data_IF_136780860932
#
_entry.id   IF_136780860932
#
_cell.length_a   1.000
_cell.length_b   1.000
_cell.length_c   1.000
_cell.angle_alpha   90.00
_cell.angle_beta   90.00
_cell.angle_gamma   90.00
#
_symmetry.space_group_name_H-M   'P 1'
#
loop_
_entity.id
_entity.type
_entity.pdbx_description
1 polymer ?
#
# COMPACT_ATOMS: atom_id res chain seq x y z
N UNK A 1 -22.42 -48.38 -13.31
CA UNK A 1 -22.70 -46.83 -14.31
C UNK A 1 -21.82 -45.64 -13.94
N UNK A 2 -20.84 -45.62 -14.67
CA UNK A 2 -19.84 -44.42 -14.73
C UNK A 2 -20.20 -43.08 -15.75
N UNK A 3 -21.37 -43.28 -16.14
CA UNK A 3 -22.28 -42.84 -17.53
C UNK A 3 -22.41 -41.73 -17.33
N UNK A 4 -22.26 -40.45 -16.36
CA UNK A 4 -22.99 -39.08 -15.72
C UNK A 4 -22.10 -38.63 -15.28
N UNK A 5 -20.63 -37.95 -15.29
CA UNK A 5 -20.24 -36.82 -15.47
C UNK A 5 -20.52 -36.01 -16.56
N UNK A 6 -21.21 -35.17 -16.83
CA UNK A 6 -21.41 -33.95 -17.64
C UNK A 6 -19.88 -33.06 -17.93
N UNK A 7 -20.09 -32.98 -19.04
CA UNK A 7 -18.50 -31.97 -19.15
C UNK A 7 -18.42 -31.05 -19.02
N UNK A 8 -17.36 -30.35 -18.11
CA UNK A 8 -16.99 -29.21 -17.78
C UNK A 8 -17.50 -28.12 -18.12
N UNK A 9 -19.06 -27.28 -17.88
CA UNK A 9 -19.42 -25.79 -18.36
C UNK A 9 -18.43 -24.94 -19.16
N UNK A 10 -18.46 -24.20 -20.16
CA UNK A 10 -17.58 -23.44 -20.82
C UNK A 10 -17.52 -22.44 -19.90
N UNK A 11 -16.47 -22.03 -19.43
CA UNK A 11 -16.17 -20.81 -18.97
C UNK A 11 -17.38 -19.42 -18.98
N UNK A 12 -17.83 -19.09 -18.70
CA UNK A 12 -18.67 -17.81 -18.54
C UNK A 12 -18.21 -16.81 -19.88
N UNK A 13 -18.49 -15.96 -20.45
CA UNK A 13 -18.00 -15.27 -21.71
C UNK A 13 -17.26 -14.27 -21.25
N UNK A 14 -16.26 -14.43 -21.19
CA UNK A 14 -15.41 -13.16 -21.21
C UNK A 14 -15.60 -11.72 -20.97
N UNK A 15 -16.12 -11.33 -20.19
CA UNK A 15 -16.88 -9.64 -20.92
C UNK A 15 -15.90 -9.16 -21.29
N UNK A 16 -15.60 -8.74 -22.58
CA UNK A 16 -14.55 -7.76 -23.49
C UNK A 16 -15.12 -6.54 -22.68
N UNK A 17 -15.38 -5.91 -21.82
CA UNK A 17 -15.26 -4.71 -21.08
C UNK A 17 -13.75 -4.54 -21.08
N UNK A 18 -13.59 -3.80 -21.89
CA UNK A 18 -12.45 -2.47 -21.51
C UNK A 18 -11.99 -2.26 -20.02
N UNK A 19 -11.16 -2.73 -19.28
CA UNK A 19 -11.45 -2.89 -17.29
C UNK A 19 -10.94 -1.24 -17.58
N UNK A 20 -12.09 -0.06 -17.02
CA UNK A 20 -11.71 1.66 -16.62
C UNK A 20 -10.80 1.20 -15.51
N UNK A 21 -9.40 0.98 -15.96
CA UNK A 21 -8.25 1.27 -14.93
C UNK A 21 -8.40 2.05 -14.31
N UNK A 22 -8.56 3.61 -14.84
CA UNK A 22 -8.61 4.45 -14.01
C UNK A 22 -9.74 4.47 -12.83
N UNK A 23 -11.29 4.17 -13.72
CA UNK A 23 -11.78 4.34 -12.24
C UNK A 23 -11.67 3.16 -11.12
N UNK A 24 -10.83 2.03 -11.26
CA UNK A 24 -10.65 1.12 -10.62
C UNK A 24 -9.60 1.36 -9.18
N UNK A 25 -8.55 2.35 -9.79
CA UNK A 25 -7.29 3.16 -9.16
C UNK A 25 -8.35 4.01 -8.28
N UNK A 26 -8.61 4.91 -8.96
CA UNK A 26 -9.67 6.26 -8.35
C UNK A 26 -10.18 5.45 -7.27
N UNK A 27 -11.15 4.32 -7.41
CA UNK A 27 -12.02 3.45 -6.38
C UNK A 27 -10.83 3.29 -5.10
N UNK A 28 -9.93 2.50 -5.51
CA UNK A 28 -9.22 2.11 -4.35
C UNK A 28 -8.43 3.79 -3.48
N UNK A 29 -7.87 4.38 -4.11
CA UNK A 29 -7.77 5.59 -3.69
C UNK A 29 -8.87 6.37 -2.70
N UNK A 30 -10.22 6.46 -2.93
CA UNK A 30 -11.30 6.97 -2.26
C UNK A 30 -11.78 5.74 -1.06
N UNK A 31 -11.41 4.78 -1.44
CA UNK A 31 -11.64 3.79 -0.48
C UNK A 31 -10.82 4.13 0.86
N UNK A 32 -9.30 4.37 0.50
CA UNK A 32 -8.29 4.23 1.82
C UNK A 32 -8.80 5.54 2.55
N UNK A 33 -8.62 6.84 1.26
CA UNK A 33 -8.56 8.33 2.09
C UNK A 33 -10.09 8.10 3.11
N UNK A 34 -11.82 7.55 2.62
CA UNK A 34 -12.97 7.13 3.25
C UNK A 34 -12.49 6.63 4.81
N UNK A 35 -11.85 6.19 4.75
CA UNK A 35 -11.83 4.63 5.77
C UNK A 35 -10.39 5.80 6.46
N UNK A 36 -9.64 6.22 6.25
CA UNK A 36 -8.78 7.29 7.34
C UNK A 36 -9.08 8.22 7.81
N UNK A 37 -10.24 9.07 6.85
CA UNK A 37 -10.68 9.77 7.66
C UNK A 37 -11.43 9.61 8.53
N UNK A 38 -12.50 8.56 8.53
CA UNK A 38 -13.19 7.89 9.21
C UNK A 38 -12.73 7.76 11.08
N UNK A 39 -11.76 6.76 10.78
CA UNK A 39 -10.77 6.56 11.92
C UNK A 39 -9.71 7.70 12.11
N UNK A 40 -9.17 8.97 11.68
CA UNK A 40 -9.01 10.07 12.20
C UNK A 40 -9.98 10.86 13.23
N UNK A 41 -11.07 10.90 12.24
CA UNK A 41 -12.04 11.21 13.14
C UNK A 41 -12.86 10.77 14.66
N UNK A 42 -12.89 9.44 14.41
CA UNK A 42 -13.02 8.83 15.68
C UNK A 42 -11.95 8.75 17.11
N UNK A 43 -10.54 8.84 16.30
CA UNK A 43 -9.77 9.15 17.05
C UNK A 43 -9.63 10.51 17.90
N UNK A 44 -9.54 11.38 17.37
CA UNK A 44 -9.80 12.59 17.32
C UNK A 44 -10.76 13.24 18.50
N UNK A 45 -11.76 12.42 18.69
CA UNK A 45 -12.92 12.34 19.55
C UNK A 45 -12.71 11.68 20.85
N UNK A 46 -11.89 10.54 20.41
CA UNK A 46 -11.33 9.75 21.68
C UNK A 46 -9.72 10.16 22.49
N UNK A 47 -9.54 10.95 21.71
CA UNK A 47 -7.68 11.83 22.16
C UNK A 47 -7.96 12.12 23.79
N UNK A 48 -9.03 12.30 24.40
CA UNK A 48 -9.56 12.86 25.73
C UNK A 48 -8.76 11.05 26.76
N UNK A 49 -9.61 10.25 26.24
CA UNK A 49 -9.83 9.32 26.45
C UNK A 49 -8.44 7.96 26.75
N UNK A 50 -8.91 8.30 25.07
CA UNK A 50 -7.54 6.67 24.47
C UNK A 50 -6.68 7.78 23.63
N UNK A 51 -5.47 8.75 24.17
CA UNK A 51 -4.25 9.00 23.28
C UNK A 51 -4.04 8.26 22.53
N UNK A 52 -3.43 7.21 22.95
CA UNK A 52 -3.04 6.27 21.77
C UNK A 52 -3.54 6.11 20.35
N UNK A 53 -5.21 5.85 20.17
CA UNK A 53 -5.73 6.03 18.78
C UNK A 53 -5.28 6.90 18.19
N UNK A 54 -5.00 7.83 18.40
CA UNK A 54 -4.20 9.36 17.76
C UNK A 54 -2.65 9.41 17.57
N UNK A 55 -1.82 8.09 18.37
CA UNK A 55 -0.58 7.88 17.94
C UNK A 55 -0.55 6.72 16.83
N UNK A 56 -1.13 5.79 17.03
CA UNK A 56 -1.36 4.52 16.51
C UNK A 56 -1.52 4.68 14.23
N UNK A 57 -0.73 4.40 13.86
CA UNK A 57 -0.55 4.11 12.83
C UNK A 57 -0.52 2.75 12.26
N UNK A 58 -0.43 2.13 10.89
CA UNK A 58 -0.18 1.59 10.12
C UNK A 58 0.16 1.33 8.41
N UNK A 59 1.21 0.40 8.29
CA UNK A 59 1.88 0.16 7.14
C UNK A 59 0.83 -0.31 5.97
N UNK A 60 0.03 0.06 5.47
CA UNK A 60 -1.09 -0.72 4.60
C UNK A 60 -0.65 -1.08 2.81
N UNK A 61 -1.21 -2.36 2.72
CA UNK A 61 -0.68 -2.94 1.28
C UNK A 61 -1.96 -3.66 1.23
N UNK A 62 -2.47 -3.39 -0.24
CA UNK A 62 -3.82 -3.87 -1.58
C UNK A 62 -3.69 -4.71 -2.07
N UNK A 63 -4.33 -5.61 -2.49
CA UNK A 63 -4.42 -5.67 -3.82
C UNK A 63 -5.91 -6.13 -4.36
N UNK A 64 -6.35 -5.84 -5.74
CA UNK A 64 -7.53 -6.46 -5.93
C UNK A 64 -7.11 -6.99 -7.52
N UNK A 65 -7.53 -8.43 -7.55
CA UNK A 65 -7.87 -9.16 -8.89
C UNK A 65 -9.01 -8.70 -10.17
N UNK A 66 -8.91 -8.27 -11.35
CA UNK A 66 -10.30 -7.88 -11.95
C UNK A 66 -9.80 -8.51 -13.36
N UNK A 67 -10.15 -9.78 -13.61
CA UNK A 67 -9.63 -10.60 -14.53
C UNK A 67 -8.35 -11.17 -14.71
N UNK A 68 -7.68 -10.46 -16.18
CA UNK A 68 -6.10 -10.76 -15.88
C UNK A 68 -5.25 -9.53 -15.20
N UNK A 69 -6.13 -8.39 -14.91
CA UNK A 69 -5.44 -7.29 -13.95
C UNK A 69 -5.42 -7.34 -12.81
N UNK A 70 -4.09 -6.87 -12.22
CA UNK A 70 -4.47 -6.67 -10.82
C UNK A 70 -4.05 -5.51 -10.60
N UNK A 71 -4.11 -4.53 -9.30
CA UNK A 71 -4.14 -3.36 -8.97
C UNK A 71 -3.66 -3.33 -7.68
N UNK A 72 -2.61 -2.81 -7.46
CA UNK A 72 -1.82 -2.75 -6.14
C UNK A 72 -1.83 -1.53 -5.39
N UNK A 73 -2.33 -1.13 -4.33
CA UNK A 73 -1.60 -0.25 -3.39
C UNK A 73 -1.11 0.12 -1.88
N UNK A 74 -0.43 0.58 -1.97
CA UNK A 74 0.76 0.75 -1.25
C UNK A 74 1.03 2.32 -0.24
N UNK A 75 0.93 2.46 1.27
CA UNK A 75 1.29 2.71 2.07
C UNK A 75 2.21 2.15 3.19
N UNK A 76 3.46 3.14 2.95
CA UNK A 76 4.41 2.72 4.19
C UNK A 76 5.65 2.11 3.58
N UNK A 77 6.20 0.89 4.42
CA UNK A 77 7.28 0.07 3.98
C UNK A 77 6.63 -1.27 3.55
N UNK A 78 6.01 -1.28 3.35
CA UNK A 78 5.36 -3.35 2.91
C UNK A 78 5.26 -3.33 1.45
N UNK A 79 5.80 -4.39 1.31
CA UNK A 79 6.12 -4.84 0.17
C UNK A 79 5.53 -5.96 -0.66
N UNK A 80 5.21 -5.58 -1.96
CA UNK A 80 4.53 -6.96 -3.10
C UNK A 80 5.49 -7.16 -3.81
N UNK A 81 5.92 -8.53 -3.79
CA UNK A 81 6.71 -9.17 -4.83
C UNK A 81 5.91 -10.18 -5.72
N UNK A 82 5.80 -10.41 -7.12
CA UNK A 82 5.30 -11.15 -7.88
C UNK A 82 6.37 -12.33 -8.29
N UNK A 83 6.15 -13.44 -8.24
CA UNK A 83 7.00 -14.03 -8.56
C UNK A 83 6.85 -14.66 -10.11
N UNK A 84 7.48 -14.55 -11.41
CA UNK A 84 7.22 -14.78 -12.49
C UNK A 84 8.15 -15.72 -12.90
N UNK A 85 7.71 -16.59 -13.87
CA UNK A 85 8.42 -17.78 -14.30
C UNK A 85 8.63 -18.05 -15.82
N UNK A 86 9.34 -18.35 -16.33
CA UNK A 86 9.21 -18.03 -17.90
C UNK A 86 8.53 -19.66 -18.61
N UNK A 87 7.89 -19.26 -19.40
CA UNK A 87 7.35 -20.28 -20.37
C UNK A 87 7.80 -21.55 -20.47
N UNK A 88 9.07 -21.59 -20.97
CA UNK A 88 9.57 -22.69 -21.30
C UNK A 88 10.00 -23.69 -19.75
N UNK A 89 9.74 -23.03 -18.45
CA UNK A 89 10.22 -23.96 -17.50
C UNK A 89 8.70 -24.49 -17.18
N UNK A 90 7.56 -24.26 -17.19
CA UNK A 90 5.94 -24.29 -16.76
C UNK A 90 5.83 -25.68 -17.79
N UNK A 91 6.44 -25.73 -18.76
CA UNK A 91 5.72 -26.91 -19.51
C UNK A 91 6.64 -27.94 -18.99
N UNK A 92 7.91 -27.69 -18.57
CA UNK A 92 8.59 -28.73 -17.83
C UNK A 92 8.09 -29.67 -16.67
N UNK A 93 7.73 -28.54 -15.70
CA UNK A 93 7.05 -28.72 -14.25
C UNK A 93 6.07 -29.70 -14.70
N UNK A 94 5.15 -29.37 -15.60
CA UNK A 94 3.87 -30.25 -15.75
C UNK A 94 4.01 -31.71 -16.38
N UNK A 95 5.03 -32.25 -16.70
CA UNK A 95 5.44 -33.32 -17.07
C UNK A 95 6.34 -34.40 -15.98
N UNK A 96 6.62 -33.94 -15.24
CA UNK A 96 6.77 -34.62 -13.74
C UNK A 96 8.86 -34.80 -13.98
N UNK A 97 9.48 -33.95 -15.02
CA UNK A 97 10.71 -34.32 -15.30
C UNK A 97 11.39 -33.36 -14.13
N UNK A 98 12.22 -33.62 -13.39
CA UNK A 98 12.79 -33.10 -12.35
C UNK A 98 14.42 -33.37 -12.77
N UNK A 99 14.50 -32.97 -13.91
CA UNK A 99 15.75 -33.37 -14.52
C UNK A 99 17.04 -32.04 -14.40
N UNK A 100 17.49 -31.61 -13.11
CA UNK A 100 18.39 -31.03 -12.93
C UNK A 100 18.27 -29.26 -13.19
N UNK A 101 17.29 -28.78 -13.74
CA UNK A 101 16.74 -27.49 -14.56
C UNK A 101 16.36 -27.06 -13.00
N UNK A 102 16.59 -26.09 -12.09
CA UNK A 102 15.65 -25.21 -11.29
C UNK A 102 15.32 -24.37 -11.87
N UNK A 103 13.83 -24.54 -11.64
CA UNK A 103 13.06 -23.12 -12.68
C UNK A 103 13.38 -21.88 -12.78
N UNK A 104 14.16 -21.33 -13.12
CA UNK A 104 14.27 -19.77 -13.59
C UNK A 104 13.28 -18.79 -12.93
N UNK A 105 13.09 -18.85 -11.01
CA UNK A 105 12.11 -18.23 -10.53
C UNK A 105 12.75 -16.87 -10.58
N UNK A 106 11.76 -15.62 -11.43
CA UNK A 106 12.24 -14.15 -10.87
C UNK A 106 11.45 -13.77 -10.15
N UNK A 107 11.87 -12.77 -9.08
CA UNK A 107 11.16 -11.73 -8.30
C UNK A 107 11.04 -10.61 -8.76
N UNK A 108 9.72 -9.71 -8.73
CA UNK A 108 9.48 -8.54 -8.94
C UNK A 108 8.90 -7.85 -8.49
N UNK A 109 9.33 -7.04 -7.43
CA UNK A 109 9.04 -5.77 -6.61
C UNK A 109 7.62 -5.22 -7.37
N UNK A 110 6.95 -5.08 -6.95
CA UNK A 110 5.08 -4.39 -6.92
C UNK A 110 5.26 -3.16 -6.72
N UNK A 111 5.47 -2.51 -5.62
CA UNK A 111 5.35 -1.71 -5.18
C UNK A 111 6.82 -0.62 -4.45
N UNK A 112 6.82 0.48 -4.71
CA UNK A 112 7.75 1.35 -3.91
C UNK A 112 8.05 1.57 -2.40
N UNK A 113 9.03 1.67 -1.61
CA UNK A 113 9.32 1.78 -0.07
C UNK A 113 8.78 3.22 0.26
N UNK A 114 8.32 3.56 1.10
CA UNK A 114 7.81 5.04 1.81
C UNK A 114 8.31 4.61 3.03
N UNK A 115 9.84 4.57 3.12
CA UNK A 115 10.67 4.89 4.04
C UNK A 115 11.99 5.80 4.19
N UNK A 116 12.66 6.54 5.27
CA UNK A 116 13.46 7.18 4.95
C UNK A 116 14.92 6.56 4.77
N UNK A 117 14.80 5.66 4.43
CA UNK A 117 16.11 4.54 3.51
C UNK A 117 16.30 4.96 1.98
N UNK A 118 14.73 5.59 1.65
CA UNK A 118 14.77 5.89 0.33
C UNK A 118 14.77 7.26 0.29
N UNK A 119 16.30 7.95 -0.10
CA UNK A 119 16.70 8.76 -0.44
C UNK A 119 15.63 9.99 -1.30
N UNK A 120 14.94 10.02 -2.13
CA UNK A 120 13.60 10.67 -2.41
C UNK A 120 12.68 10.86 -1.06
N UNK A 121 12.27 9.83 -0.81
CA UNK A 121 11.30 10.54 0.76
C UNK A 121 12.04 11.67 1.46
N UNK A 122 13.22 11.24 1.66
CA UNK A 122 13.86 11.93 2.78
C UNK A 122 13.75 13.24 2.42
N UNK A 123 14.24 13.28 1.17
CA UNK A 123 15.09 14.98 0.31
C UNK A 123 13.65 15.62 -0.02
N UNK A 124 12.01 14.89 -0.22
CA UNK A 124 10.84 15.23 -0.44
C UNK A 124 10.06 16.05 0.86
N UNK A 125 10.45 15.21 1.74
CA UNK A 125 10.01 15.68 3.53
C UNK A 125 10.81 16.81 3.67
N UNK A 126 11.95 16.98 3.47
CA UNK A 126 13.04 17.77 3.90
C UNK A 126 12.48 19.16 3.40
N UNK A 127 12.15 19.53 1.88
CA UNK A 127 11.73 20.23 0.44
C UNK A 127 10.16 20.65 1.04
N UNK A 128 9.58 19.43 1.07
CA UNK A 128 8.16 20.44 1.64
C UNK A 128 8.16 20.86 3.63
N UNK A 129 9.29 20.85 4.51
CA UNK A 129 9.31 21.09 5.48
C UNK A 129 10.32 22.33 6.08
N UNK A 130 10.92 23.65 5.22
CA UNK A 130 12.51 23.96 5.41
C UNK A 130 11.94 24.73 6.79
N UNK A 131 10.90 25.03 7.10
CA UNK A 131 11.45 25.56 8.54
C UNK A 131 11.72 24.61 9.51
N UNK A 132 11.57 23.14 9.59
CA UNK A 132 11.54 22.98 10.84
C UNK A 132 12.63 21.37 10.34
N UNK A 133 13.73 21.71 10.79
CA UNK A 133 15.31 20.74 10.56
C UNK A 133 14.49 19.67 11.36
N UNK A 134 13.95 19.65 12.33
CA UNK A 134 13.53 18.34 13.03
C UNK A 134 12.69 17.30 12.15
N UNK A 135 12.08 17.50 11.11
CA UNK A 135 11.76 16.76 10.32
C UNK A 135 11.96 15.40 9.90
N UNK A 136 13.76 15.34 9.59
CA UNK A 136 14.38 14.27 9.98
C UNK A 136 15.55 14.20 10.35
N UNK A 137 15.10 13.46 11.70
CA UNK A 137 16.37 13.56 12.77
C UNK A 137 17.04 11.69 13.00
N UNK A 138 17.97 11.58 13.01
CA UNK A 138 18.66 10.23 12.95
C UNK A 138 18.16 9.18 12.20
N UNK A 139 17.85 9.95 11.54
CA UNK A 139 17.34 8.83 9.66
C UNK A 139 16.30 8.65 10.27
N UNK A 140 15.26 9.11 10.95
CA UNK A 140 14.26 8.82 11.79
C UNK A 140 13.06 10.12 11.24
N UNK A 141 11.65 9.95 10.47
CA UNK A 141 10.66 11.49 10.46
C UNK A 141 10.54 11.65 12.02
N UNK A 142 10.63 12.59 12.58
CA UNK A 142 10.74 13.01 13.77
C UNK A 142 11.79 12.93 15.09
N UNK A 143 12.81 11.97 14.43
CA UNK A 143 13.38 10.98 15.53
C UNK A 143 12.54 9.46 15.71
N UNK A 144 11.97 9.57 15.70
CA UNK A 144 10.94 8.03 16.31
C UNK A 144 10.30 6.98 14.78
N UNK A 145 9.88 7.69 13.13
CA UNK A 145 9.90 6.55 12.76
C UNK A 145 10.87 6.48 11.26
N UNK A 146 10.75 5.12 11.06
CA UNK A 146 11.23 4.96 9.95
C UNK A 146 11.08 5.07 8.92
N UNK A 147 9.58 4.90 8.61
CA UNK A 147 8.21 4.60 8.01
C UNK A 147 7.89 6.45 7.37
N UNK A 148 7.99 6.98 6.19
CA UNK A 148 7.42 8.26 5.93
C UNK A 148 5.92 8.39 5.27
N UNK A 149 5.04 7.38 5.09
CA UNK A 149 3.86 7.59 5.14
C UNK A 149 2.82 6.25 5.49
N UNK A 150 2.51 6.53 6.28
CA UNK A 150 1.06 5.60 7.22
C UNK A 150 -0.15 6.03 7.27
N UNK A 151 -1.11 4.77 7.19
CA UNK A 151 -2.96 4.70 7.45
C UNK A 151 -2.47 5.56 9.19
N UNK A 152 -3.42 6.32 9.18
CA UNK A 152 -3.49 6.75 10.92
C UNK A 152 -2.23 7.71 11.41
N UNK A 153 -1.62 7.24 12.16
CA UNK A 153 -0.86 8.45 13.03
C UNK A 153 -1.20 9.90 12.97
N UNK A 154 -2.20 10.14 13.80
CA UNK A 154 -2.75 11.57 13.56
C UNK A 154 -2.01 12.25 14.07
N UNK A 155 -0.91 12.19 15.18
CA UNK A 155 -0.25 12.90 15.51
C UNK A 155 0.81 14.01 15.12
N UNK A 156 1.12 13.26 13.36
CA UNK A 156 2.32 13.59 12.54
C UNK A 156 0.77 14.29 11.59
N UNK A 157 -0.16 14.19 11.12
CA UNK A 157 -1.30 14.49 10.49
C UNK A 157 -1.53 15.89 10.54
N UNK A 158 -2.00 16.70 9.60
CA UNK A 158 -2.43 18.37 9.38
C UNK A 158 -4.15 17.70 10.11
N UNK A 159 -4.50 17.71 11.25
CA UNK A 159 -5.83 16.82 11.59
C UNK A 159 -6.54 18.34 11.96
N UNK A 160 -7.81 18.87 11.19
CA UNK A 160 -8.38 19.96 11.14
C UNK A 160 -9.06 20.88 12.89
N UNK A 161 -8.82 19.39 13.89
CA UNK A 161 -9.38 19.74 14.87
C UNK A 161 -8.41 20.42 15.85
N UNK A 162 -8.22 20.89 16.68
CA UNK A 162 -7.35 21.41 17.89
C UNK A 162 -6.87 20.54 18.83
N UNK A 163 -7.77 19.33 19.44
CA UNK A 163 -7.70 18.53 20.35
C UNK A 163 -6.43 17.39 19.88
N UNK A 164 -6.36 16.62 18.77
CA UNK A 164 -5.21 15.60 18.85
C UNK A 164 -3.68 16.87 18.60
N UNK A 165 -3.66 18.01 18.05
CA UNK A 165 -2.11 19.03 17.97
C UNK A 165 -2.22 19.65 19.32
N UNK A 166 -3.14 19.92 20.35
CA UNK A 166 -3.13 20.40 21.72
C UNK A 166 -2.19 19.28 22.60
N UNK A 167 -2.68 18.02 22.39
CA UNK A 167 -2.12 16.78 23.39
C UNK A 167 -0.76 16.56 22.75
N UNK A 168 -0.48 16.46 21.92
CA UNK A 168 0.79 16.10 21.26
C UNK A 168 2.42 17.19 21.08
N UNK A 169 1.86 17.92 20.89
CA UNK A 169 2.46 19.72 20.97
C UNK A 169 3.72 19.18 19.54
N UNK A 170 3.75 18.40 18.64
CA UNK A 170 4.69 18.10 17.64
C UNK A 170 4.24 18.41 16.19
N UNK A 171 4.68 19.45 15.36
CA UNK A 171 4.50 19.70 14.34
C UNK A 171 4.09 18.79 13.20
N UNK A 172 3.45 19.07 12.57
CA UNK A 172 2.60 18.19 11.52
C UNK A 172 3.43 17.73 10.79
N UNK A 173 3.88 17.01 9.82
CA UNK A 173 3.96 16.56 8.52
C UNK A 173 3.37 16.54 7.24
N UNK A 174 3.08 17.48 6.48
CA UNK A 174 2.31 17.47 5.40
C UNK A 174 2.40 16.10 4.58
N UNK A 175 3.90 15.78 4.40
CA UNK A 175 3.99 14.51 3.86
C UNK A 175 3.27 13.20 4.34
N UNK A 176 2.94 13.59 5.39
CA UNK A 176 2.09 12.20 5.97
C UNK A 176 0.71 12.10 5.60
N UNK A 177 -0.03 13.75 5.28
CA UNK A 177 -1.29 13.58 4.81
C UNK A 177 -1.39 13.94 4.01
N UNK A 178 -0.88 13.88 2.60
CA UNK A 178 -0.67 13.88 1.07
C UNK A 178 -1.21 12.20 1.07
N UNK A 179 -1.94 12.35 0.56
CA UNK A 179 -2.97 11.05 -0.08
C UNK A 179 -2.63 10.51 -1.86
N UNK A 180 -1.00 10.38 -1.63
CA UNK A 180 -0.10 10.35 -2.75
C UNK A 180 0.35 8.94 -2.15
N UNK A 181 -1.25 7.91 -2.91
CA UNK A 181 -0.74 6.60 -2.34
C UNK A 181 -0.13 5.88 -3.76
N UNK A 182 0.55 5.02 -3.36
CA UNK A 182 1.47 4.64 -4.48
C UNK A 182 0.36 3.22 -5.24
N UNK A 183 0.21 3.59 -6.77
CA UNK A 183 -1.25 2.49 -6.90
C UNK A 183 -0.60 2.25 -8.45
N UNK A 184 -0.19 0.72 -8.15
CA UNK A 184 0.47 0.27 -9.72
C UNK A 184 -0.79 -0.62 -10.17
N UNK A 185 -0.75 -0.82 -11.62
CA UNK A 185 -1.55 -1.67 -12.48
C UNK A 185 -0.04 -2.46 -13.22
N UNK A 186 -0.64 -3.79 -13.01
CA UNK A 186 0.20 -5.04 -13.17
C UNK A 186 -0.67 -5.99 -14.18
N UNK A 187 -0.14 -6.20 -15.47
CA UNK A 187 -0.86 -7.69 -16.06
C UNK A 187 0.55 -8.17 -16.43
#
# INVERSE_FOLDING_TARGET
DCSSLKPPTQPPPRSNGENDHIAVLKALARALRKTEDAYLGIADKMVGEFPELALMGSCVLSMLMKGEDMYVMGVGDSRAVLATMDSVDLEHISEGSFDGLSPCLSAVQLTSDHSTSMPEEVRRIRNEHPDDPSAISKDRVKGSLKVTRAFGAGFLKQVSSCSIMSVFGIKSLRSFSDHDYALQLVR
#
